data_IF_410080871653
#
_entry.id   IF_410080871653
#
_cell.length_a   1.000
_cell.length_b   1.000
_cell.length_c   1.000
_cell.angle_alpha   90.00
_cell.angle_beta   90.00
_cell.angle_gamma   90.00
#
_symmetry.space_group_name_H-M   'P 1'
#
loop_
_entity.id
_entity.type
_entity.pdbx_description
1 polymer ?
#
# COMPACT_ATOMS: atom_id res chain seq x y z
N UNK A 1 -18.03 15.49 -4.05
CA UNK A 1 -16.67 15.07 -4.24
C UNK A 1 -16.62 13.64 -4.61
N UNK A 2 -15.86 13.10 -5.08
CA UNK A 2 -15.47 11.74 -5.54
C UNK A 2 -14.68 11.28 -4.63
N UNK A 3 -15.44 10.20 -3.25
CA UNK A 3 -14.79 9.78 -2.22
C UNK A 3 -13.66 8.74 -2.96
N UNK A 4 -12.34 9.33 -3.33
CA UNK A 4 -11.33 8.53 -3.97
C UNK A 4 -11.72 6.79 -4.04
N UNK A 5 -11.49 6.42 -4.78
CA UNK A 5 -11.42 4.78 -4.72
C UNK A 5 -10.05 4.54 -4.28
N UNK A 6 -9.87 4.28 -3.12
CA UNK A 6 -8.51 3.69 -2.47
C UNK A 6 -8.07 2.15 -2.59
N UNK A 7 -7.20 1.98 -2.82
CA UNK A 7 -6.66 0.58 -3.40
C UNK A 7 -5.45 0.16 -2.83
N UNK A 8 -5.29 -1.11 -2.10
CA UNK A 8 -4.34 -1.52 -1.19
C UNK A 8 -3.56 -2.80 -2.25
N UNK A 9 -2.38 -2.80 -2.78
CA UNK A 9 -1.83 -4.22 -3.03
C UNK A 9 -0.82 -4.87 -2.14
N UNK A 10 -0.92 -5.92 -1.64
CA UNK A 10 -0.18 -6.83 -1.11
C UNK A 10 0.89 -7.73 -2.10
N UNK A 11 2.35 -7.79 -2.07
CA UNK A 11 3.33 -8.33 -2.59
C UNK A 11 3.65 -9.00 -1.41
N UNK A 12 2.93 -9.96 -1.61
CA UNK A 12 4.47 -10.99 -0.75
C UNK A 12 5.57 -11.95 -1.67
N UNK A 13 6.27 -10.91 -2.33
CA UNK A 13 7.39 -11.53 -2.78
C UNK A 13 8.48 -11.34 -1.84
N UNK A 14 9.43 -12.16 -1.56
CA UNK A 14 10.92 -12.60 -1.28
C UNK A 14 11.75 -11.19 -1.71
N UNK A 15 11.23 -10.97 -2.74
CA UNK A 15 12.21 -9.65 -3.66
C UNK A 15 11.50 -8.83 -4.76
N UNK A 16 10.78 -7.72 -4.62
CA UNK A 16 10.46 -6.77 -5.46
C UNK A 16 11.19 -5.84 -5.85
N UNK A 17 11.29 -5.80 -7.43
CA UNK A 17 12.14 -4.81 -7.98
C UNK A 17 11.02 -3.26 -7.83
N UNK A 18 12.32 -2.71 -8.32
CA UNK A 18 11.49 -0.88 -8.42
C UNK A 18 10.65 -0.39 -9.65
N UNK A 19 10.83 -0.83 -10.43
CA UNK A 19 10.23 -1.16 -11.74
C UNK A 19 8.32 -1.63 -11.32
N UNK A 20 8.66 -3.14 -10.38
CA UNK A 20 7.01 -3.53 -9.88
C UNK A 20 6.46 -2.72 -8.51
N UNK A 21 7.38 -2.05 -8.23
CA UNK A 21 7.00 -0.78 -7.17
C UNK A 21 6.46 0.32 -7.48
N UNK A 22 6.98 1.15 -8.49
CA UNK A 22 6.83 2.03 -8.97
C UNK A 22 5.35 2.08 -10.08
N UNK A 23 4.96 0.68 -10.55
CA UNK A 23 4.21 0.40 -11.74
C UNK A 23 2.62 0.35 -10.44
N UNK A 24 2.84 -0.18 -9.24
CA UNK A 24 2.43 -1.04 -8.28
C UNK A 24 1.81 0.57 -7.50
N UNK A 25 2.24 1.27 -7.53
CA UNK A 25 2.27 2.70 -6.81
C UNK A 25 1.12 3.64 -7.23
N UNK A 26 1.90 3.25 -8.87
CA UNK A 26 0.79 4.48 -9.78
C UNK A 26 -0.58 4.00 -9.93
N UNK A 27 -0.60 2.84 -10.40
CA UNK A 27 -1.58 1.79 -10.30
C UNK A 27 -2.68 1.84 -9.08
N UNK A 28 -2.12 1.74 -7.64
CA UNK A 28 -3.17 1.47 -6.82
C UNK A 28 -2.82 2.01 -5.31
N UNK A 29 -2.01 3.33 -5.49
CA UNK A 29 -1.43 4.13 -4.67
C UNK A 29 -0.89 4.03 -3.25
N UNK A 30 -1.06 2.47 -2.70
CA UNK A 30 -0.70 2.11 -1.66
C UNK A 30 -0.37 0.10 -1.80
N UNK A 31 0.54 0.38 -1.29
CA UNK A 31 1.74 -0.96 -1.70
C UNK A 31 2.24 -1.51 -0.05
N UNK A 32 1.72 -2.54 -0.09
CA UNK A 32 2.42 -3.41 1.29
C UNK A 32 3.04 -4.73 1.15
N UNK A 33 4.78 -4.62 1.33
CA UNK A 33 5.61 -5.66 0.95
C UNK A 33 5.28 -6.65 1.80
N UNK A 34 6.33 -7.89 1.49
CA UNK A 34 6.38 -8.79 2.21
C UNK A 34 7.49 -8.64 3.40
N UNK A 35 6.48 -9.27 4.33
CA UNK A 35 7.56 -8.57 5.83
C UNK A 35 9.63 -8.78 6.30
N UNK A 36 9.68 -10.05 5.31
CA UNK A 36 10.88 -10.16 4.69
C UNK A 36 11.64 -8.91 4.16
N UNK A 37 11.20 -8.16 3.31
CA UNK A 37 11.54 -6.91 3.06
C UNK A 37 11.65 -6.00 3.82
N UNK A 38 11.59 -5.81 5.49
CA UNK A 38 12.09 -4.63 6.05
C UNK A 38 13.30 -4.10 6.21
N UNK A 39 14.12 -5.29 5.82
CA UNK A 39 15.91 -4.33 6.05
C UNK A 39 15.97 -3.88 4.58
N UNK A 40 15.36 -4.01 3.51
CA UNK A 40 15.44 -3.60 2.18
C UNK A 40 14.35 -2.55 1.68
N UNK A 41 13.15 -2.35 2.09
CA UNK A 41 12.25 -1.25 2.17
C UNK A 41 12.18 0.50 1.67
N UNK A 42 13.01 0.24 2.54
CA UNK A 42 14.15 1.77 2.36
C UNK A 42 14.96 2.13 1.72
N UNK A 43 15.81 1.26 1.24
CA UNK A 43 16.18 1.15 -0.22
C UNK A 43 15.44 1.18 -1.49
N UNK A 44 14.56 0.58 -1.58
CA UNK A 44 13.55 -0.16 -2.36
C UNK A 44 12.46 1.49 -2.59
N UNK A 45 12.28 2.42 -1.60
CA UNK A 45 11.37 3.11 -1.47
C UNK A 45 12.88 4.70 -2.22
N UNK A 46 13.75 4.80 -2.06
CA UNK A 46 14.56 5.89 -2.06
C UNK A 46 14.88 5.37 -3.79
N UNK A 47 15.37 4.32 -4.45
CA UNK A 47 15.22 3.79 -5.50
C UNK A 47 13.56 4.40 -6.23
N UNK A 48 12.31 3.71 -5.69
CA UNK A 48 11.18 4.37 -7.03
C UNK A 48 10.67 6.01 -6.53
N UNK A 49 10.98 6.63 -5.67
CA UNK A 49 11.33 7.91 -5.12
C UNK A 49 11.84 8.32 -6.78
N UNK A 50 13.45 8.21 -6.53
CA UNK A 50 14.41 8.25 -8.10
C UNK A 50 13.35 8.46 -9.18
N UNK A 51 13.05 6.90 -9.42
CA UNK A 51 12.58 6.57 -10.42
C UNK A 51 11.00 7.33 -10.76
N UNK A 52 10.82 7.78 -10.04
CA UNK A 52 9.50 8.61 -10.06
C UNK A 52 9.71 10.35 -10.37
N UNK A 53 10.67 10.53 -10.06
CA UNK A 53 10.63 12.12 -9.84
C UNK A 53 11.35 12.40 -11.80
N UNK A 54 10.68 13.53 -12.46
CA UNK A 54 11.59 13.48 -13.82
C UNK A 54 12.89 14.43 -13.28
N UNK A 55 13.91 14.75 -14.75
CA UNK A 55 14.97 15.36 -14.80
C UNK A 55 14.92 16.71 -13.95
N UNK A 56 14.15 17.23 -13.72
CA UNK A 56 14.50 18.59 -12.77
C UNK A 56 14.09 18.52 -11.37
N UNK A 57 14.00 16.96 -10.54
CA UNK A 57 13.36 16.69 -9.64
C UNK A 57 12.11 16.87 -9.23
N UNK A 58 11.59 16.85 -10.13
CA UNK A 58 9.45 17.29 -9.71
C UNK A 58 9.13 16.09 -9.95
N UNK A 59 7.98 16.02 -9.04
CA UNK A 59 7.19 14.29 -9.02
C UNK A 59 7.12 14.30 -7.72
N UNK A 60 6.20 13.30 -7.38
CA UNK A 60 5.34 12.38 -6.01
C UNK A 60 6.66 12.12 -5.26
N UNK A 61 6.45 12.14 -4.24
CA UNK A 61 6.62 11.47 -3.35
C UNK A 61 6.45 9.99 -2.43
N UNK A 62 7.49 8.76 -2.51
CA UNK A 62 7.04 8.38 -1.98
C UNK A 62 7.58 8.48 -0.66
N UNK A 63 6.24 8.01 0.29
CA UNK A 63 6.38 7.78 1.75
C UNK A 63 6.12 6.13 2.26
N UNK A 64 7.23 5.92 3.33
CA UNK A 64 7.22 4.72 3.91
C UNK A 64 6.87 4.62 4.85
N UNK A 65 5.95 3.82 5.47
CA UNK A 65 5.69 3.32 6.74
C UNK A 65 5.97 2.24 7.06
N UNK A 66 5.93 1.37 8.44
CA UNK A 66 5.64 0.04 8.96
C UNK A 66 4.58 -0.16 9.98
N UNK A 67 3.68 -0.59 9.14
CA UNK A 67 2.09 -0.40 9.99
C UNK A 67 2.82 -2.20 11.11
N UNK A 68 2.73 -1.76 12.10
CA UNK A 68 1.74 -2.96 13.09
C UNK A 68 0.31 -3.28 13.06
N UNK A 69 0.09 -4.47 12.19
CA UNK A 69 -1.04 -4.73 12.34
C UNK A 69 -1.31 -6.14 12.74
N UNK A 70 -2.78 -6.42 13.31
CA UNK A 70 -3.10 -7.85 13.80
C UNK A 70 -3.47 -8.84 13.43
N UNK A 71 -3.15 -10.15 13.26
CA UNK A 71 -3.78 -10.80 12.05
C UNK A 71 -4.10 -12.20 12.84
N UNK A 72 -5.17 -12.36 13.40
CA UNK A 72 -5.76 -14.02 13.67
C UNK A 72 -5.17 -13.93 14.82
N UNK A 73 -4.60 -12.84 15.80
CA UNK A 73 -4.05 -12.70 16.92
C UNK A 73 -2.91 -12.39 17.09
N UNK A 74 -1.97 -12.45 16.02
CA UNK A 74 -1.01 -12.23 15.83
C UNK A 74 -0.20 -10.90 15.71
N UNK A 75 1.01 -10.24 15.83
CA UNK A 75 1.20 -9.31 15.70
C UNK A 75 2.51 -9.45 14.02
N UNK A 76 2.12 -8.76 12.89
CA UNK A 76 2.51 -8.89 11.71
C UNK A 76 3.22 -7.10 11.31
N UNK A 77 4.11 -7.11 11.34
CA UNK A 77 4.80 -5.76 10.47
C UNK A 77 4.39 -5.99 8.92
N UNK A 78 4.14 -4.87 8.63
CA UNK A 78 3.39 -4.66 7.04
C UNK A 78 4.36 -3.32 6.25
N UNK A 79 5.58 -3.61 5.77
CA UNK A 79 5.93 -2.85 5.29
C UNK A 79 5.16 -2.07 4.30
N UNK A 80 4.98 -0.59 3.94
CA UNK A 80 3.90 0.28 3.29
C UNK A 80 4.80 0.93 2.77
N UNK A 81 4.29 1.57 1.35
CA UNK A 81 4.85 2.53 0.51
C UNK A 81 3.64 2.85 0.08
N UNK A 82 3.25 4.21 0.17
CA UNK A 82 1.83 5.43 -0.72
C UNK A 82 2.52 6.42 -1.48
N UNK A 83 2.28 6.50 -2.15
CA UNK A 83 2.06 7.85 -3.50
C UNK A 83 1.91 8.44 -3.28
N UNK A 84 2.73 9.79 -3.02
CA UNK A 84 2.01 11.39 -2.46
C UNK A 84 0.86 11.74 -2.57
N UNK A 85 0.96 12.07 -3.94
CA UNK A 85 -0.40 12.83 -4.96
C UNK A 85 -1.40 11.78 -5.10
N UNK A 86 -1.52 10.66 -4.79
CA UNK A 86 -2.55 9.73 -4.81
C UNK A 86 -3.36 8.90 -3.62
N UNK A 87 -1.99 9.48 -2.47
CA UNK A 87 -2.74 8.96 -1.25
C UNK A 87 -3.20 10.03 -0.90
N UNK A 88 -4.37 10.31 -0.85
CA UNK A 88 -5.08 11.61 0.26
C UNK A 88 -5.33 11.49 1.09
N UNK A 89 -5.49 9.79 1.83
CA UNK A 89 -5.79 9.51 3.40
C UNK A 89 -4.55 9.78 4.12
N UNK A 90 -4.38 10.33 5.81
CA UNK A 90 -4.01 10.44 6.66
C UNK A 90 -3.27 8.98 7.14
N UNK A 91 -2.36 9.22 7.84
CA UNK A 91 -1.78 7.56 8.29
C UNK A 91 -2.34 7.04 9.12
N UNK A 92 -3.76 7.76 9.60
CA UNK A 92 -4.18 6.54 10.77
C UNK A 92 -5.61 6.35 9.58
N UNK A 93 -5.65 6.44 8.62
CA UNK A 93 -6.76 6.55 7.56
C UNK A 93 -6.08 5.53 6.75
N UNK A 94 -5.24 5.25 6.58
CA UNK A 94 -3.81 4.61 5.65
C UNK A 94 -3.76 3.47 6.18
N UNK A 95 -3.09 3.38 7.75
CA UNK A 95 -3.34 2.08 8.40
C UNK A 95 -4.48 1.26 8.86
N UNK A 96 -5.29 1.78 8.86
CA UNK A 96 -7.11 1.20 9.06
C UNK A 96 -7.12 0.72 7.70
N UNK A 97 -7.18 0.76 6.18
CA UNK A 97 -7.12 0.43 5.28
C UNK A 97 -6.28 -0.66 4.89
N UNK A 98 -4.89 -0.46 5.21
CA UNK A 98 -3.82 -1.96 5.39
C UNK A 98 -4.28 -2.88 6.39
N UNK A 99 -5.18 -2.46 7.26
CA UNK A 99 -5.42 -3.93 8.25
C UNK A 99 -6.18 -4.72 7.45
N UNK A 100 -7.19 -3.67 7.12
CA UNK A 100 -8.57 -4.64 6.94
C UNK A 100 -8.04 -5.23 5.21
N UNK A 101 -7.24 -4.71 4.29
CA UNK A 101 -6.49 -5.74 3.26
C UNK A 101 -5.62 -6.72 3.63
N UNK A 102 -5.03 -6.57 4.71
CA UNK A 102 -3.92 -7.44 5.45
C UNK A 102 -4.91 -8.82 5.72
N UNK A 103 -5.90 -8.20 6.89
CA UNK A 103 -7.46 -9.73 6.96
C UNK A 103 -7.83 -10.16 5.96
N UNK A 104 -8.33 -9.48 5.05
CA UNK A 104 -9.01 -10.38 4.04
C UNK A 104 -8.34 -10.91 3.03
N UNK A 105 -6.77 -10.39 2.66
CA UNK A 105 -5.79 -11.45 1.88
C UNK A 105 -5.14 -12.68 2.61
N UNK A 106 -5.37 -12.44 4.31
CA UNK A 106 -5.07 -13.66 4.85
C UNK A 106 -6.10 -14.77 4.55
N UNK A 107 -7.60 -14.53 4.88
CA UNK A 107 -9.00 -14.98 4.85
C UNK A 107 -9.05 -15.64 3.45
N UNK A 108 -8.28 -15.18 2.06
CA UNK A 108 -8.13 -15.40 1.08
C UNK A 108 -6.93 -16.59 0.58
N UNK A 109 -6.33 -16.76 1.22
CA UNK A 109 -5.42 -17.59 1.24
C UNK A 109 -4.07 -17.54 0.92
N UNK A 110 -3.56 -16.19 1.05
CA UNK A 110 -1.95 -15.21 1.16
C UNK A 110 -1.63 -15.55 -0.57
N UNK A 111 -2.27 -15.12 -1.22
CA UNK A 111 -1.98 -14.85 -3.08
C UNK A 111 -0.41 -14.09 -2.82
N UNK A 112 0.41 -14.09 -3.53
CA UNK A 112 1.47 -13.62 -3.88
C UNK A 112 1.43 -12.28 -4.20
N UNK A 113 0.47 -11.84 -4.87
CA UNK A 113 -0.01 -10.45 -5.67
C UNK A 113 -1.86 -10.83 -4.35
N UNK A 114 -2.33 -9.57 -4.28
CA UNK A 114 -3.44 -9.35 -3.78
C UNK A 114 -4.13 -7.87 -4.08
N UNK A 115 -5.07 -7.50 -4.37
CA UNK A 115 -5.63 -6.23 -4.67
C UNK A 115 -6.67 -5.92 -3.80
N UNK A 116 -6.61 -5.45 -2.51
CA UNK A 116 -7.91 -4.96 -1.93
C UNK A 116 -8.56 -3.65 -2.57
N UNK A 117 -9.83 -3.33 -2.77
CA UNK A 117 -10.34 -2.08 -3.19
C UNK A 117 -11.30 -1.28 -2.30
N UNK A 118 -10.96 -0.53 -1.38
CA UNK A 118 -11.83 -0.15 -0.62
C UNK A 118 -12.89 0.19 -1.42
N UNK A 119 -14.24 -0.38 -1.49
CA UNK A 119 -15.76 0.36 -2.05
C UNK A 119 -16.44 1.08 -0.75
N UNK A 120 -16.22 2.22 -0.60
CA UNK A 120 -17.26 2.83 0.03
C UNK A 120 -18.28 2.91 -0.83
N UNK A 121 -19.62 1.92 -0.74
CA UNK A 121 -20.57 2.17 -1.69
C UNK A 121 -21.31 2.83 -0.46
N UNK A 122 -21.97 3.84 -1.35
CA UNK A 122 -23.51 4.84 -0.38
C UNK A 122 -24.00 4.04 -0.14
N UNK A 123 -24.31 3.46 1.43
CA UNK A 123 -25.16 2.65 2.25
C UNK A 123 -25.64 4.00 3.00
N UNK A 124 -26.78 4.93 2.06
CA UNK A 124 -27.88 6.13 2.82
C UNK A 124 -28.59 4.65 2.69
N UNK A 125 -29.04 4.44 3.63
CA UNK A 125 -30.73 3.54 3.99
C UNK A 125 -31.66 4.55 3.03
N UNK A 126 -32.36 3.77 2.20
CA UNK A 126 -33.31 4.40 1.65
C UNK A 126 -34.40 4.36 3.02
N UNK A 127 -35.04 5.68 3.21
CA UNK A 127 -36.44 6.15 4.06
C UNK A 127 -37.48 5.72 3.07
#
# INVERSE_FOLDING_TARGET
MDQGMHQVVVIDETVVHVEQLVKALRSHHIVVLNCIMRGTAQKLQKDAELMMKNWSHEGPDVYYNEFEIKIEGERWFAPTMTHSELNDLNLTDTWNLVQRAMEIWVARGRANHFIYTNRTRDTQPSE
#
